data_IF_974802205120
#
_entry.id   IF_974802205120
#
_cell.length_a   1.000
_cell.length_b   1.000
_cell.length_c   1.000
_cell.angle_alpha   90.00
_cell.angle_beta   90.00
_cell.angle_gamma   90.00
#
_symmetry.space_group_name_H-M   'P 1'
#
loop_
_entity.id
_entity.type
_entity.pdbx_description
1 polymer ?
#
# COMPACT_ATOMS: atom_id res chain seq x y z
N UNK A 1 -44.65 -3.31 -20.33
CA UNK A 1 -45.23 -3.08 -18.85
C UNK A 1 -45.10 -4.31 -17.97
N UNK A 2 -44.18 -4.59 -17.27
CA UNK A 2 -44.47 -5.40 -16.24
C UNK A 2 -43.40 -5.26 -14.90
N UNK A 3 -44.46 -4.89 -14.38
CA UNK A 3 -43.05 -4.16 -12.86
C UNK A 3 -43.14 -5.51 -11.87
N UNK A 4 -41.87 -5.56 -11.73
CA UNK A 4 -42.03 -6.23 -10.53
C UNK A 4 -40.89 -5.16 -10.20
N UNK A 5 -41.51 -4.21 -8.94
CA UNK A 5 -40.76 -3.83 -7.51
C UNK A 5 -39.88 -4.31 -6.69
N UNK A 6 -38.82 -4.75 -6.54
CA UNK A 6 -38.71 -5.03 -4.88
C UNK A 6 -37.59 -4.19 -4.16
N UNK A 7 -37.95 -3.84 -3.48
CA UNK A 7 -37.29 -2.59 -2.32
C UNK A 7 -35.80 -2.64 -2.55
N UNK A 8 -35.05 -0.98 -2.08
CA UNK A 8 -34.03 -1.27 -0.85
C UNK A 8 -33.00 -1.70 -1.32
N UNK A 9 -31.57 -1.94 -2.08
CA UNK A 9 -30.81 -2.26 -1.61
C UNK A 9 -29.80 -1.20 -2.65
N UNK A 10 -29.31 -0.04 -1.88
CA UNK A 10 -28.07 0.60 -1.94
C UNK A 10 -26.97 -0.18 -2.70
N UNK A 11 -26.72 -0.93 -3.21
CA UNK A 11 -25.51 -1.94 -3.66
C UNK A 11 -24.68 -0.91 -4.56
N UNK A 12 -23.85 -0.17 -3.49
CA UNK A 12 -22.73 0.96 -3.94
C UNK A 12 -21.69 -0.40 -4.82
N UNK A 13 -21.52 -0.54 -6.19
CA UNK A 13 -21.08 -1.08 -6.77
C UNK A 13 -20.00 -0.26 -7.33
N UNK A 14 -19.62 0.33 -7.23
CA UNK A 14 -18.34 1.02 -8.30
C UNK A 14 -18.33 1.03 -9.22
N UNK A 15 -19.17 0.87 -10.35
CA UNK A 15 -19.24 0.55 -11.88
C UNK A 15 -18.31 -0.07 -12.73
N UNK A 16 -18.46 -1.21 -12.10
CA UNK A 16 -17.45 -2.39 -13.15
C UNK A 16 -18.36 -2.12 -15.10
N UNK A 17 -17.34 -1.56 -15.44
CA UNK A 17 -17.91 -1.34 -16.93
C UNK A 17 -17.13 -2.24 -18.04
N UNK A 18 -18.15 -3.39 -18.70
CA UNK A 18 -17.12 -4.18 -19.66
C UNK A 18 -17.17 -3.95 -20.47
N UNK A 19 -15.94 -3.70 -21.45
CA UNK A 19 -16.27 -2.98 -22.86
C UNK A 19 -16.82 -1.65 -22.80
N UNK A 20 -16.48 -0.61 -21.50
CA UNK A 20 -17.27 0.28 -22.15
C UNK A 20 -19.29 0.53 -21.81
N UNK A 21 -19.61 -0.91 -21.25
CA UNK A 21 -20.96 -1.23 -21.63
C UNK A 21 -21.14 -1.19 -20.01
N UNK A 22 -22.52 -0.42 -19.64
CA UNK A 22 -22.77 -1.29 -17.76
C UNK A 22 -23.36 -2.18 -18.32
N UNK A 23 -22.53 -2.83 -16.54
CA UNK A 23 -23.17 -4.71 -16.74
C UNK A 23 -24.23 -5.00 -16.93
N UNK A 24 -25.57 -4.41 -16.55
CA UNK A 24 -26.82 -4.35 -16.31
C UNK A 24 -27.23 -4.20 -18.04
N UNK A 25 -26.74 -3.56 -18.97
CA UNK A 25 -26.97 -3.70 -20.19
C UNK A 25 -26.36 -4.79 -21.07
N UNK A 26 -25.34 -5.26 -20.60
CA UNK A 26 -24.48 -6.25 -21.15
C UNK A 26 -25.33 -7.71 -21.05
N UNK A 27 -25.78 -7.98 -20.02
CA UNK A 27 -26.65 -9.11 -19.11
C UNK A 27 -28.15 -8.89 -20.41
N UNK A 28 -28.72 -8.00 -20.46
CA UNK A 28 -29.83 -8.03 -21.43
C UNK A 28 -29.62 -8.30 -23.07
N UNK A 29 -28.58 -7.93 -23.22
CA UNK A 29 -27.99 -8.29 -25.24
C UNK A 29 -27.42 -9.50 -24.95
N UNK A 30 -26.81 -10.29 -24.02
CA UNK A 30 -26.49 -11.44 -24.26
C UNK A 30 -27.76 -12.42 -23.68
N UNK A 31 -28.82 -12.10 -23.43
CA UNK A 31 -30.43 -12.89 -23.40
C UNK A 31 -31.02 -12.66 -24.62
N UNK A 32 -30.53 -11.59 -25.88
CA UNK A 32 -30.87 -11.74 -26.79
C UNK A 32 -30.54 -12.45 -27.78
N UNK A 33 -29.56 -13.33 -27.65
CA UNK A 33 -28.28 -13.87 -28.54
C UNK A 33 -28.69 -15.12 -28.39
N UNK A 34 -29.40 -15.44 -27.18
CA UNK A 34 -29.48 -16.97 -27.37
C UNK A 34 -30.79 -17.51 -28.08
N UNK A 35 -31.07 -17.38 -28.89
CA UNK A 35 -32.38 -18.11 -29.77
C UNK A 35 -31.96 -18.86 -31.04
N UNK A 36 -31.04 -19.28 -30.83
CA UNK A 36 -30.69 -20.65 -31.92
C UNK A 36 -30.33 -21.94 -31.45
N UNK A 37 -31.96 -22.47 -31.40
CA UNK A 37 -32.00 -24.01 -30.85
C UNK A 37 -31.87 -25.09 -32.29
N UNK A 38 -30.66 -24.82 -32.70
CA UNK A 38 -30.91 -25.33 -33.99
C UNK A 38 -29.02 -26.21 -34.55
N UNK A 39 -28.50 -26.36 -33.10
CA UNK A 39 -26.75 -26.92 -34.13
C UNK A 39 -26.94 -27.85 -32.19
N UNK A 40 -27.99 -29.43 -31.98
CA UNK A 40 -27.69 -29.65 -30.63
C UNK A 40 -26.77 -31.29 -31.05
N UNK A 41 -26.02 -31.47 -32.51
CA UNK A 41 -25.81 -32.46 -32.35
C UNK A 41 -23.89 -32.84 -33.01
N UNK A 42 -23.25 -31.95 -32.86
CA UNK A 42 -21.92 -31.99 -32.37
C UNK A 42 -21.15 -30.96 -31.69
N UNK A 43 -22.25 -30.57 -30.63
CA UNK A 43 -21.99 -29.68 -29.49
C UNK A 43 -21.26 -30.01 -28.03
N UNK A 44 -21.31 -31.46 -28.04
CA UNK A 44 -21.02 -31.67 -26.73
C UNK A 44 -19.24 -31.63 -26.64
N UNK A 45 -18.18 -32.41 -27.17
CA UNK A 45 -16.81 -32.32 -27.65
C UNK A 45 -16.34 -30.93 -27.70
N UNK A 46 -16.95 -30.09 -28.43
CA UNK A 46 -16.04 -28.50 -28.91
C UNK A 46 -16.56 -27.69 -27.73
N UNK A 47 -17.84 -27.84 -27.30
CA UNK A 47 -18.28 -27.21 -26.35
C UNK A 47 -17.88 -27.61 -24.55
N UNK A 48 -17.31 -28.45 -24.04
CA UNK A 48 -16.27 -29.02 -22.87
C UNK A 48 -15.12 -28.60 -23.35
N UNK A 49 -14.34 -28.61 -24.35
CA UNK A 49 -13.08 -27.87 -24.65
C UNK A 49 -12.74 -26.49 -24.60
N UNK A 50 -14.21 -25.86 -25.02
CA UNK A 50 -14.01 -24.52 -25.07
C UNK A 50 -14.60 -24.06 -23.35
N UNK A 51 -15.50 -24.45 -22.61
CA UNK A 51 -15.73 -24.44 -21.36
C UNK A 51 -14.27 -24.62 -20.54
N UNK A 52 -13.49 -25.71 -20.96
CA UNK A 52 -12.51 -25.87 -19.78
C UNK A 52 -11.46 -24.75 -20.31
N UNK A 53 -11.07 -24.61 -21.74
CA UNK A 53 -10.40 -23.59 -22.08
C UNK A 53 -10.50 -22.44 -21.00
N UNK A 54 -11.84 -21.36 -21.21
CA UNK A 54 -12.44 -20.49 -20.35
C UNK A 54 -12.26 -20.39 -18.71
N UNK A 55 -12.52 -21.93 -18.47
CA UNK A 55 -12.29 -21.53 -17.41
C UNK A 55 -11.11 -21.69 -16.63
N UNK A 56 -10.03 -22.25 -17.12
CA UNK A 56 -8.73 -22.45 -17.22
C UNK A 56 -8.13 -20.63 -17.20
N UNK A 57 -8.76 -19.82 -18.16
CA UNK A 57 -7.81 -18.49 -18.28
C UNK A 57 -8.90 -18.18 -16.97
N UNK A 58 -9.95 -17.85 -16.71
CA UNK A 58 -10.68 -17.37 -15.41
C UNK A 58 -9.69 -17.84 -14.13
N UNK A 59 -9.58 -18.61 -14.35
CA UNK A 59 -8.68 -18.93 -12.83
C UNK A 59 -7.17 -18.69 -12.66
N UNK A 60 -6.58 -18.44 -14.24
CA UNK A 60 -5.26 -17.71 -14.30
C UNK A 60 -5.60 -16.40 -13.82
N UNK A 61 -6.60 -15.67 -14.58
CA UNK A 61 -6.79 -14.17 -14.10
C UNK A 61 -7.13 -14.00 -12.42
N UNK A 62 -7.71 -14.76 -11.91
CA UNK A 62 -7.90 -15.10 -10.34
C UNK A 62 -6.74 -14.96 -9.69
N UNK A 63 -5.85 -15.72 -9.85
CA UNK A 63 -4.37 -16.65 -9.49
C UNK A 63 -3.55 -14.79 -9.40
N UNK A 64 -3.68 -14.23 -10.79
CA UNK A 64 -2.53 -12.81 -10.82
C UNK A 64 -3.49 -12.05 -9.96
N UNK A 65 -4.40 -11.80 -10.03
CA UNK A 65 -5.59 -10.93 -9.13
C UNK A 65 -5.11 -11.25 -7.76
N UNK A 66 -5.28 -11.99 -7.01
CA UNK A 66 -4.96 -12.36 -5.87
C UNK A 66 -3.35 -12.02 -5.24
N UNK A 67 -2.44 -12.78 -6.12
CA UNK A 67 -0.80 -12.81 -5.98
C UNK A 67 -0.49 -11.06 -6.14
N UNK A 68 -0.92 -10.43 -7.26
CA UNK A 68 -0.97 -8.54 -6.98
C UNK A 68 -1.76 -8.10 -5.85
N UNK A 69 -2.70 -8.30 -5.55
CA UNK A 69 -3.39 -8.21 -4.44
C UNK A 69 -2.70 -8.09 -3.10
N UNK A 70 -2.19 -9.59 -3.06
CA UNK A 70 -1.26 -9.83 -1.72
C UNK A 70 0.27 -8.99 -1.65
N UNK A 71 0.74 -9.15 -3.02
CA UNK A 71 2.01 -8.14 -2.74
C UNK A 71 1.76 -6.33 -2.76
N UNK A 72 0.50 -6.28 -3.47
CA UNK A 72 0.05 -4.72 -2.89
C UNK A 72 -0.03 -4.30 -1.18
N UNK A 73 -1.10 -5.44 -0.78
CA UNK A 73 -1.31 -5.18 0.64
C UNK A 73 -0.17 -5.21 1.43
N UNK A 74 0.90 -6.51 1.09
CA UNK A 74 2.64 -6.18 1.68
C UNK A 74 3.27 -5.11 1.81
N UNK A 75 3.37 -4.40 0.49
CA UNK A 75 3.88 -3.00 0.40
C UNK A 75 3.59 -2.06 1.25
N UNK A 76 1.99 -1.30 1.05
CA UNK A 76 1.14 -0.99 1.42
C UNK A 76 1.54 -0.70 3.23
N UNK A 77 1.55 -2.40 3.88
CA UNK A 77 2.18 -2.81 5.18
C UNK A 77 3.50 -2.28 5.57
N UNK A 78 3.82 -2.31 4.87
CA UNK A 78 5.36 -1.87 4.96
C UNK A 78 5.65 -0.55 4.85
N UNK A 79 4.90 -0.01 3.68
CA UNK A 79 5.04 1.30 3.67
C UNK A 79 4.43 2.25 5.51
N UNK A 80 3.24 1.72 5.87
CA UNK A 80 2.69 2.21 6.94
C UNK A 80 3.71 1.98 8.28
N UNK A 81 4.49 0.54 7.87
CA UNK A 81 5.44 0.65 9.40
C UNK A 81 6.85 1.41 8.94
N UNK A 82 6.92 2.01 7.85
CA UNK A 82 8.07 3.14 7.97
C UNK A 82 7.20 4.28 8.43
N UNK A 83 6.51 4.98 7.43
CA UNK A 83 5.88 6.15 7.95
C UNK A 83 5.77 6.16 9.79
N UNK A 84 5.44 5.29 10.60
CA UNK A 84 5.28 5.05 11.51
C UNK A 84 6.58 5.06 12.35
N UNK A 85 7.53 4.53 11.67
CA UNK A 85 9.16 4.95 12.29
C UNK A 85 9.43 5.99 12.45
N UNK A 86 8.62 6.94 11.06
CA UNK A 86 9.73 7.96 10.82
C UNK A 86 8.74 9.17 11.83
N UNK A 87 7.66 8.75 12.49
CA UNK A 87 6.35 9.94 13.29
C UNK A 87 6.72 9.23 14.69
N UNK A 88 7.10 10.40 15.63
CA UNK A 88 7.39 10.77 16.93
C UNK A 88 8.11 11.54 17.46
N UNK A 89 8.21 11.39 18.96
CA UNK A 89 9.56 12.19 19.23
C UNK A 89 11.03 11.71 18.81
N UNK A 90 11.51 12.85 19.03
CA UNK A 90 13.38 12.68 18.61
C UNK A 90 13.81 11.57 19.24
N UNK A 91 13.46 10.99 20.22
CA UNK A 91 13.93 10.04 21.10
C UNK A 91 13.52 8.57 20.52
N UNK A 92 12.58 8.46 19.81
CA UNK A 92 11.64 7.05 19.08
C UNK A 92 12.37 7.08 17.85
N UNK A 93 11.89 8.45 17.04
CA UNK A 93 11.95 8.17 15.92
C UNK A 93 13.35 7.86 14.82
N UNK A 94 13.61 7.27 14.06
CA UNK A 94 14.67 7.58 13.18
C UNK A 94 15.27 9.11 12.70
N UNK A 95 16.23 9.53 12.81
CA UNK A 95 17.08 10.32 12.52
C UNK A 95 18.02 10.89 11.05
N UNK A 96 17.65 9.93 10.16
CA UNK A 96 18.33 9.59 9.25
C UNK A 96 17.92 10.87 8.29
N UNK A 97 16.45 11.95 8.32
CA UNK A 97 16.01 12.56 7.27
C UNK A 97 16.57 14.09 7.83
N UNK A 98 16.87 14.10 9.25
CA UNK A 98 17.41 15.12 10.72
C UNK A 98 18.87 15.71 9.88
N UNK A 99 19.79 14.49 10.53
CA UNK A 99 21.28 14.76 10.99
C UNK A 99 21.90 14.20 8.95
N UNK A 100 22.75 14.77 9.03
CA UNK A 100 23.48 15.31 7.89
C UNK A 100 25.58 14.81 8.24
N UNK A 101 25.78 14.15 7.46
CA UNK A 101 27.33 14.13 7.34
C UNK A 101 28.36 14.96 7.66
N UNK A 102 27.72 16.47 7.97
CA UNK A 102 28.91 17.48 8.27
C UNK A 102 28.35 17.37 9.84
N UNK A 103 27.35 17.38 10.35
CA UNK A 103 27.12 16.95 11.70
C UNK A 103 27.78 16.14 12.25
N UNK A 104 28.45 15.38 11.78
CA UNK A 104 29.18 14.74 12.89
C UNK A 104 31.00 14.21 11.89
N UNK A 105 31.89 14.26 13.22
CA UNK A 105 33.02 14.19 13.04
C UNK A 105 33.69 12.71 12.39
N UNK A 106 34.02 12.42 11.53
CA UNK A 106 34.02 11.15 10.53
C UNK A 106 35.53 11.23 10.60
N UNK A 107 36.13 9.16 10.87
CA UNK A 107 36.78 8.75 10.54
C UNK A 107 38.02 9.47 11.17
N UNK A 108 37.80 9.97 12.84
CA UNK A 108 38.37 10.23 13.52
C UNK A 108 38.64 9.00 14.73
N UNK A 109 40.25 8.57 15.21
CA UNK A 109 40.42 7.91 16.91
C UNK A 109 39.84 8.36 17.83
N UNK A 110 39.99 9.80 18.29
CA UNK A 110 39.88 10.45 19.46
C UNK A 110 38.66 11.18 19.45
N UNK A 111 37.52 10.91 18.67
CA UNK A 111 36.75 12.31 18.64
C UNK A 111 35.31 11.27 18.15
N UNK A 112 34.55 11.24 18.57
CA UNK A 112 33.17 10.77 17.97
C UNK A 112 32.19 12.08 18.00
N UNK A 113 30.97 11.91 17.46
CA UNK A 113 30.08 13.03 17.93
C UNK A 113 28.87 12.07 18.78
N UNK A 114 28.38 12.34 19.70
CA UNK A 114 26.77 12.05 19.94
C UNK A 114 25.65 13.07 19.77
N UNK A 115 24.49 12.42 19.59
CA UNK A 115 23.44 12.94 19.46
C UNK A 115 22.42 13.12 20.36
N UNK A 116 22.02 14.42 21.55
CA UNK A 116 21.85 14.55 22.21
C UNK A 116 20.10 15.21 22.03
N UNK A 117 19.20 14.27 22.88
CA UNK A 117 17.62 15.13 22.73
C UNK A 117 17.50 15.98 23.95
N UNK A 118 17.15 17.23 24.15
CA UNK A 118 16.93 18.15 25.25
C UNK A 118 15.74 18.84 24.87
N UNK A 119 14.93 18.70 26.09
CA UNK A 119 13.60 19.43 26.15
C UNK A 119 13.36 21.47 25.69
N UNK A 120 13.08 21.63 25.18
CA UNK A 120 13.21 23.20 24.44
C UNK A 120 13.02 23.99 26.15
N UNK A 121 12.37 23.73 27.10
CA UNK A 121 12.21 24.35 28.08
C UNK A 121 14.01 24.45 29.36
N UNK A 122 14.67 23.46 28.69
CA UNK A 122 15.97 23.07 29.45
C UNK A 122 16.73 23.47 28.75
N UNK A 123 17.12 24.09 27.34
CA UNK A 123 18.14 24.33 26.45
C UNK A 123 19.08 25.48 27.18
N UNK A 124 18.67 26.22 27.84
CA UNK A 124 19.36 27.08 28.32
C UNK A 124 19.86 27.08 29.88
N UNK A 125 19.86 25.68 30.26
CA UNK A 125 20.71 25.00 31.53
C UNK A 125 21.34 24.13 30.63
N UNK A 126 21.50 23.16 29.64
CA UNK A 126 21.63 22.67 28.98
C UNK A 126 22.94 23.43 28.42
N UNK A 127 23.28 24.59 27.43
CA UNK A 127 24.39 25.26 27.12
C UNK A 127 25.66 25.43 28.24
N UNK A 128 24.69 25.86 29.55
CA UNK A 128 25.88 26.53 30.68
C UNK A 128 26.70 25.06 31.09
N UNK A 129 25.92 23.77 30.93
CA UNK A 129 25.93 22.40 32.05
C UNK A 129 27.06 21.00 31.13
N UNK A 130 26.35 21.52 29.49
CA UNK A 130 26.65 20.29 29.04
C UNK A 130 28.54 20.32 28.75
N UNK A 131 29.57 21.15 28.92
CA UNK A 131 30.91 21.07 29.10
C UNK A 131 31.75 20.32 29.86
N UNK A 132 30.93 20.68 30.85
CA UNK A 132 31.25 20.13 32.52
C UNK A 132 30.20 18.58 33.06
N UNK A 133 29.78 17.88 31.72
CA UNK A 133 29.08 16.57 32.11
C UNK A 133 29.81 15.53 32.39
N UNK A 134 31.14 15.57 31.59
CA UNK A 134 31.97 14.37 31.13
C UNK A 134 33.48 15.02 30.82
N UNK A 135 34.31 14.46 31.37
CA UNK A 135 35.80 14.67 31.02
C UNK A 135 35.73 14.58 29.51
N UNK A 136 36.66 15.42 29.00
CA UNK A 136 37.08 15.46 27.15
C UNK A 136 36.17 15.77 26.24
N UNK A 137 35.10 16.97 26.77
CA UNK A 137 33.86 17.30 26.23
C UNK A 137 34.23 18.37 25.09
N UNK A 138 34.29 18.65 23.68
CA UNK A 138 34.76 20.03 23.50
C UNK A 138 33.90 20.70 23.53
N UNK A 139 34.67 22.16 23.90
CA UNK A 139 33.53 23.08 24.73
C UNK A 139 33.32 23.73 22.73
N UNK A 140 32.03 24.40 23.02
CA UNK A 140 31.37 25.03 21.77
C UNK A 140 31.08 24.19 21.15
N UNK A 141 30.71 22.92 20.76
CA UNK A 141 30.37 21.66 20.02
C UNK A 141 29.33 22.04 19.81
N UNK A 142 27.97 22.06 20.78
CA UNK A 142 26.71 21.86 20.33
C UNK A 142 26.35 23.40 19.36
N UNK A 143 25.24 22.60 18.86
CA UNK A 143 24.88 23.71 17.43
C UNK A 143 23.64 23.82 18.07
#
# INVERSE_FOLDING_TARGET
>A
MILIAYEGLEISTSKLYFNGINQLYFYYLLSKSVVKHCAQFLRGSYSEYLTSSSLQQVSQIDNDLKARASAYNNLKGNLQNLERKNAGSLLTRSLADIVKKEDFVIDSEYLITMLVVVPKTSYADWQKTYETLSEMVVPRSTK
#
